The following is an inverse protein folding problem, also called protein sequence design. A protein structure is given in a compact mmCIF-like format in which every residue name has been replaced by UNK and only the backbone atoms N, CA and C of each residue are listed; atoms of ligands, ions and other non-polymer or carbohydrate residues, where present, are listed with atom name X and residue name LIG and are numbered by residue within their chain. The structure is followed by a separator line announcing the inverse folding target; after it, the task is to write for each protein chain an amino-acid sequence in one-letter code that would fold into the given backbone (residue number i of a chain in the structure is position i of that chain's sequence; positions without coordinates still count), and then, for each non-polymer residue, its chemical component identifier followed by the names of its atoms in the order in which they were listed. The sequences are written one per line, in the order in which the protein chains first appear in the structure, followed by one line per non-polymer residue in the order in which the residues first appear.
data_IF_875823825814
#
_entry.id   IF_875823825814
#
_cell.length_a   1.000
_cell.length_b   1.000
_cell.length_c   1.000
_cell.angle_alpha   90.00
_cell.angle_beta   90.00
_cell.angle_gamma   90.00
#
_symmetry.space_group_name_H-M   'P 1'
#
loop_
_entity.id
_entity.type
_entity.pdbx_description
1 polymer ?
#
# COMPACT_ATOMS: atom_id res chain seq x y z
N UNK A 1 -29.86 52.99 -3.92
CA UNK A 1 -30.58 51.50 -3.81
C UNK A 1 -29.08 50.36 -4.50
N UNK A 2 -29.29 49.04 -4.19
CA UNK A 2 -27.74 48.77 -3.34
C UNK A 2 -27.02 48.03 -4.29
N UNK A 3 -25.96 48.38 -3.76
CA UNK A 3 -24.74 47.29 -3.74
C UNK A 3 -24.69 46.19 -4.49
N UNK A 4 -23.35 45.88 -5.02
CA UNK A 4 -23.16 44.68 -6.18
C UNK A 4 -21.68 44.84 -5.75
N UNK A 5 -20.68 44.85 -4.49
CA UNK A 5 -19.60 44.10 -4.60
C UNK A 5 -19.42 43.08 -4.96
N UNK A 6 -19.06 42.80 -5.34
CA UNK A 6 -18.44 41.30 -6.36
C UNK A 6 -17.56 40.79 -5.12
N UNK A 7 -17.70 39.96 -4.39
CA UNK A 7 -17.33 39.07 -3.44
C UNK A 7 -16.30 38.62 -4.03
N UNK A 8 -14.77 38.69 -4.99
CA UNK A 8 -13.92 38.13 -5.47
C UNK A 8 -13.31 37.40 -4.38
N UNK A 9 -13.45 35.96 -4.31
CA UNK A 9 -12.98 34.80 -3.49
C UNK A 9 -11.99 35.28 -2.85
N UNK A 10 -11.54 36.03 -1.37
CA UNK A 10 -10.61 35.88 -1.01
C UNK A 10 -10.55 34.79 0.15
N UNK A 11 -10.37 33.38 -0.45
CA UNK A 11 -10.00 32.07 0.07
C UNK A 11 -8.66 31.36 -0.13
N UNK A 12 -7.07 32.55 0.05
CA UNK A 12 -6.20 31.51 -0.44
C UNK A 12 -5.08 32.54 1.14
N UNK A 13 -5.62 32.82 1.61
CA UNK A 13 -4.88 33.54 2.82
C UNK A 13 -4.38 32.49 4.08
N UNK A 14 -4.49 31.26 3.85
CA UNK A 14 -4.20 29.99 5.32
C UNK A 14 -3.71 29.23 4.08
N UNK A 15 -2.60 29.41 3.47
CA UNK A 15 -1.61 28.77 2.60
C UNK A 15 -0.63 28.46 3.28
N UNK A 16 -0.11 29.60 3.99
CA UNK A 16 1.25 30.01 4.14
C UNK A 16 1.60 30.03 5.80
N UNK A 17 1.35 28.54 6.43
CA UNK A 17 2.33 28.39 7.56
C UNK A 17 2.52 26.66 7.40
N UNK A 18 2.19 25.76 6.57
CA UNK A 18 2.94 24.84 7.09
C UNK A 18 3.52 23.97 5.62
N UNK A 19 4.12 25.21 4.71
CA UNK A 19 5.29 24.79 3.51
C UNK A 19 6.14 23.18 3.84
N UNK A 20 6.68 23.40 5.06
CA UNK A 20 7.71 22.32 5.16
C UNK A 20 6.71 20.78 5.58
N UNK A 21 5.50 20.95 5.80
CA UNK A 21 5.37 19.79 6.21
C UNK A 21 4.29 19.06 4.82
N UNK A 22 4.10 19.79 4.14
CA UNK A 22 2.95 19.43 2.76
C UNK A 22 4.83 19.04 1.53
N UNK A 23 5.49 19.46 1.80
CA UNK A 23 7.06 18.74 0.99
C UNK A 23 7.18 17.60 1.73
N UNK A 24 7.01 17.26 2.99
CA UNK A 24 7.25 15.96 3.81
C UNK A 24 6.53 14.93 3.64
N UNK A 25 5.00 15.70 3.12
CA UNK A 25 3.95 14.49 3.19
C UNK A 25 3.77 14.11 1.53
N UNK A 26 4.31 14.91 0.82
CA UNK A 26 4.29 14.94 -0.62
C UNK A 26 5.58 14.03 -0.79
N UNK A 27 6.78 14.03 -0.16
CA UNK A 27 7.92 13.30 0.00
C UNK A 27 7.63 11.55 0.04
N UNK A 28 6.59 11.57 1.28
CA UNK A 28 6.07 10.32 2.05
C UNK A 28 5.33 9.49 1.27
N UNK A 29 4.44 10.36 0.43
CA UNK A 29 3.83 9.88 -0.56
C UNK A 29 4.02 9.19 -1.99
N UNK A 30 4.99 10.08 -2.03
CA UNK A 30 5.82 9.61 -3.48
C UNK A 30 6.61 8.36 -3.21
N UNK A 31 7.40 8.45 -1.73
CA UNK A 31 8.34 7.45 -1.15
C UNK A 31 7.50 5.73 -0.85
N UNK A 32 6.48 6.34 -1.12
CA UNK A 32 5.07 4.91 -0.86
C UNK A 32 4.58 4.39 -1.94
N UNK A 33 4.61 5.24 -2.78
CA UNK A 33 4.17 5.02 -4.21
C UNK A 33 5.78 4.31 -5.06
N UNK A 34 6.56 4.48 -4.77
CA UNK A 34 7.75 3.90 -5.23
C UNK A 34 8.18 2.84 -4.61
N UNK A 35 8.01 2.39 -3.32
CA UNK A 35 8.03 1.22 -2.51
C UNK A 35 7.06 0.67 -3.09
N UNK A 36 5.90 0.94 -3.17
CA UNK A 36 4.40 0.09 -4.07
C UNK A 36 5.09 -0.62 -5.40
N UNK A 37 5.42 0.31 -6.17
CA UNK A 37 5.97 -0.05 -7.52
C UNK A 37 7.16 -1.17 -7.42
N UNK A 38 7.98 -1.21 -6.82
CA UNK A 38 9.16 -1.82 -6.30
C UNK A 38 9.21 -3.19 -5.54
N UNK A 39 7.73 -3.44 -4.68
CA UNK A 39 7.25 -4.21 -3.94
C UNK A 39 6.55 -5.42 -5.39
N UNK A 40 5.62 -5.02 -6.41
CA UNK A 40 4.84 -5.24 -7.15
C UNK A 40 5.76 -5.82 -8.35
N UNK A 41 6.67 -5.22 -8.59
CA UNK A 41 7.85 -5.52 -9.64
C UNK A 41 9.19 -6.36 -8.91
N UNK A 42 9.03 -6.85 -7.91
CA UNK A 42 10.07 -7.78 -7.33
C UNK A 42 10.02 -9.17 -7.47
N UNK A 43 10.50 -9.79 -7.91
CA UNK A 43 10.64 -11.34 -8.47
C UNK A 43 10.20 -12.14 -7.32
N UNK A 44 9.48 -12.51 -7.22
CA UNK A 44 9.20 -13.81 -6.42
C UNK A 44 9.42 -15.48 -6.73
N UNK A 45 10.15 -15.78 -5.54
CA UNK A 45 10.66 -17.33 -5.83
C UNK A 45 9.30 -18.54 -6.25
N UNK A 46 9.50 -18.90 -7.21
CA UNK A 46 7.96 -20.10 -7.44
C UNK A 46 8.69 -21.57 -6.84
N UNK A 47 8.12 -22.10 -6.30
CA UNK A 47 8.51 -23.25 -5.88
C UNK A 47 7.68 -24.10 -7.16
N UNK A 48 7.84 -25.71 -6.74
CA UNK A 48 7.73 -27.06 -7.85
C UNK A 48 5.95 -27.14 -7.75
N UNK A 49 4.97 -26.48 -6.85
CA UNK A 49 3.61 -26.70 -6.86
C UNK A 49 2.93 -25.59 -7.43
N UNK A 50 3.89 -24.39 -7.64
CA UNK A 50 3.56 -23.11 -8.40
C UNK A 50 3.18 -22.30 -7.25
N UNK A 51 3.27 -22.25 -5.98
CA UNK A 51 3.49 -21.47 -4.80
C UNK A 51 4.23 -20.29 -4.79
N UNK A 52 4.28 -19.15 -4.86
CA UNK A 52 4.77 -18.24 -4.82
C UNK A 52 5.59 -17.54 -3.44
N UNK A 53 7.06 -17.65 -3.17
CA UNK A 53 7.34 -16.88 -2.01
C UNK A 53 8.43 -15.36 -1.98
N UNK A 54 8.73 -14.97 -0.66
CA UNK A 54 9.55 -13.81 -1.01
C UNK A 54 9.47 -13.45 0.71
N UNK A 55 10.97 -13.32 0.64
CA UNK A 55 11.59 -12.25 1.84
C UNK A 55 11.50 -10.85 1.68
N UNK A 56 11.05 -10.24 2.75
CA UNK A 56 11.03 -8.54 2.95
C UNK A 56 10.71 -8.10 4.81
N UNK A 57 11.93 -7.64 4.78
CA UNK A 57 12.27 -6.62 6.12
C UNK A 57 11.96 -7.93 7.46
N UNK A 58 12.77 -9.19 6.80
CA UNK A 58 12.91 -10.13 8.15
C UNK A 58 11.69 -11.16 7.84
N UNK A 59 10.50 -10.92 6.87
CA UNK A 59 9.31 -11.41 7.51
C UNK A 59 9.64 -12.43 6.12
N UNK A 60 8.43 -13.69 6.56
CA UNK A 60 8.84 -14.60 5.05
C UNK A 60 7.38 -15.30 4.89
N UNK A 61 7.52 -14.25 3.42
CA UNK A 61 5.85 -14.08 3.20
C UNK A 61 5.85 -15.54 1.62
N UNK A 62 4.30 -16.22 2.26
CA UNK A 62 4.01 -17.41 1.49
C UNK A 62 2.71 -17.27 0.59
N UNK A 63 2.59 -16.77 -0.46
CA UNK A 63 1.74 -16.89 -1.18
C UNK A 63 1.22 -18.29 -2.46
N UNK A 64 0.12 -18.62 -1.20
CA UNK A 64 -0.15 -20.32 -1.85
C UNK A 64 -0.81 -20.59 -2.97
N UNK A 65 -0.66 -21.39 -4.02
CA UNK A 65 -1.85 -21.25 -4.82
C UNK A 65 -2.76 -22.74 -4.61
N UNK A 66 -3.60 -22.51 -4.56
CA UNK A 66 -4.53 -23.89 -4.27
C UNK A 66 -4.23 -24.67 -5.78
N UNK A 67 -4.20 -26.08 -5.40
CA UNK A 67 -3.69 -27.00 -6.65
C UNK A 67 -5.58 -27.42 -7.50
N UNK A 68 -6.33 -27.24 -6.54
CA UNK A 68 -7.22 -27.77 -7.87
C UNK A 68 -8.48 -26.33 -8.26
N UNK A 69 -8.31 -25.26 -7.88
CA UNK A 69 -8.59 -24.14 -7.99
C UNK A 69 -7.75 -23.02 -8.11
N UNK A 70 -8.05 -21.91 -9.37
CA UNK A 70 -7.23 -20.93 -9.66
C UNK A 70 -7.31 -19.72 -8.46
N UNK A 71 -6.88 -20.33 -7.48
CA UNK A 71 -6.94 -19.09 -6.14
C UNK A 71 -5.84 -19.17 -5.13
N UNK A 72 -5.65 -18.35 -4.55
CA UNK A 72 -4.51 -17.93 -3.99
C UNK A 72 -5.01 -17.62 -2.51
N UNK A 73 -4.24 -17.91 -1.44
CA UNK A 73 -3.96 -17.21 0.23
C UNK A 73 -2.90 -17.06 0.03
N UNK A 74 -2.49 -15.97 1.30
CA UNK A 74 -1.10 -15.41 1.14
C UNK A 74 -0.90 -15.81 3.18
N UNK A 75 0.11 -15.79 3.72
CA UNK A 75 0.65 -16.18 4.69
C UNK A 75 1.92 -15.25 4.85
N UNK A 76 1.92 -14.63 6.35
CA UNK A 76 3.04 -14.03 6.81
C UNK A 76 3.34 -14.55 7.70
N UNK A 77 4.91 -15.38 7.71
CA UNK A 77 5.30 -15.94 8.82
C UNK A 77 4.32 -17.17 8.88
N UNK A 78 3.36 -17.05 10.48
CA UNK A 78 2.55 -17.90 11.09
C UNK A 78 0.87 -17.30 10.97
N UNK A 79 0.76 -16.02 10.53
CA UNK A 79 -0.49 -15.54 10.26
C UNK A 79 -0.60 -15.99 8.94
N UNK A 80 -2.03 -16.80 9.20
CA UNK A 80 -2.51 -16.86 7.52
C UNK A 80 -3.65 -15.84 7.26
N UNK A 81 -4.09 -15.18 6.06
CA UNK A 81 -5.01 -14.45 5.77
C UNK A 81 -6.42 -15.70 5.41
N UNK A 82 -7.47 -14.95 6.32
CA UNK A 82 -9.20 -16.24 5.70
C UNK A 82 -9.42 -15.78 3.98
N UNK A 83 -8.72 -14.71 3.68
CA UNK A 83 -9.28 -14.38 2.18
C UNK A 83 -8.43 -15.02 1.35
N UNK A 84 -9.34 -15.45 0.27
CA UNK A 84 -9.06 -16.09 -0.66
C UNK A 84 -8.98 -15.25 -2.27
N UNK A 85 -8.04 -15.01 -3.19
CA UNK A 85 -7.69 -14.19 -4.24
C UNK A 85 -7.45 -14.80 -5.53
N UNK A 86 -8.38 -14.29 -6.54
CA UNK A 86 -8.42 -15.21 -7.70
C UNK A 86 -7.07 -14.30 -8.71
N UNK A 87 -6.49 -13.37 -8.52
CA UNK A 87 -5.84 -12.64 -9.07
C UNK A 87 -4.45 -12.78 -8.02
N UNK A 88 -3.16 -13.40 -8.78
CA UNK A 88 -1.90 -13.13 -7.92
C UNK A 88 -1.63 -11.74 -7.83
N UNK A 89 -1.61 -10.57 -8.56
CA UNK A 89 -1.52 -9.25 -8.58
C UNK A 89 -2.52 -8.68 -7.69
N UNK A 90 -3.46 -9.06 -7.24
CA UNK A 90 -4.33 -8.47 -6.09
C UNK A 90 -3.88 -8.96 -4.93
N UNK A 91 -3.33 -10.12 -4.55
CA UNK A 91 -2.95 -10.50 -3.40
C UNK A 91 -1.65 -10.14 -2.79
N UNK A 92 -0.98 -10.30 -3.95
CA UNK A 92 0.25 -9.30 -4.06
C UNK A 92 0.10 -7.78 -3.40
N UNK A 93 -0.96 -6.61 -3.75
CA UNK A 93 -1.12 -5.42 -3.61
C UNK A 93 -1.68 -5.79 -2.04
N UNK A 94 -2.41 -7.04 -1.23
CA UNK A 94 -3.13 -6.83 -0.46
C UNK A 94 -1.90 -7.32 0.86
N UNK A 95 -1.02 -7.96 0.41
CA UNK A 95 0.04 -8.31 1.35
C UNK A 95 0.64 -6.83 1.55
N UNK A 96 0.69 -5.61 0.60
CA UNK A 96 1.59 -5.00 0.68
C UNK A 96 0.89 -4.05 1.72
N UNK A 97 -0.56 -3.76 1.67
CA UNK A 97 -1.39 -2.84 2.33
C UNK A 97 -1.28 -3.41 3.50
N UNK A 98 -1.48 -4.73 3.83
CA UNK A 98 -1.34 -5.58 4.99
C UNK A 98 0.24 -4.64 5.96
N UNK A 99 1.39 -4.94 5.07
CA UNK A 99 2.41 -4.94 5.40
C UNK A 99 2.58 -3.18 6.00
N UNK A 100 2.09 -2.68 5.37
CA UNK A 100 2.37 -0.89 5.58
C UNK A 100 1.31 -0.87 6.68
N UNK A 101 0.27 -1.30 6.91
CA UNK A 101 -0.77 -0.75 8.26
C UNK A 101 0.32 -1.34 9.32
N UNK A 102 0.99 -2.66 9.43
CA UNK A 102 1.73 -3.14 10.36
C UNK A 102 2.95 -2.34 10.54
N UNK A 103 3.27 -1.12 9.79
CA UNK A 103 4.46 -0.51 9.71
C UNK A 103 4.04 0.51 10.42
N UNK A 104 2.35 0.82 10.53
CA UNK A 104 2.34 1.97 11.33
C UNK A 104 2.49 1.78 12.75
N UNK A 105 3.54 1.95 13.71
CA UNK A 105 3.69 1.38 15.18
C UNK A 105 3.94 3.17 15.55
N UNK A 106 2.58 3.81 15.33
CA UNK A 106 2.17 4.99 16.27
C UNK A 106 1.06 5.75 16.23
N UNK A 107 0.03 5.43 16.49
CA UNK A 107 -1.09 6.44 16.90
C UNK A 107 -1.56 5.38 17.93
N UNK A 108 -1.19 6.31 19.31
CA UNK A 108 -1.58 7.22 19.93
C UNK A 108 -0.92 8.01 21.10
#
# INVERSE_FOLDING_TARGET
MPDYFRAGCVCAEKITNNYKSHKKREAFLKNKSVRKAKWLAKRWGQNSLGSFYCTKEGHNILLFKDPHKPRYFWKIDKQPVSKWYTDLQVAKRDIWYYMEMQRQPNKW
#
